data_IF_252137872517
#
_entry.id   IF_252137872517
#
_cell.length_a   1.000
_cell.length_b   1.000
_cell.length_c   1.000
_cell.angle_alpha   90.00
_cell.angle_beta   90.00
_cell.angle_gamma   90.00
#
_symmetry.space_group_name_H-M   'P 1'
#
loop_
_entity.id
_entity.type
_entity.pdbx_description
1 polymer ?
#
# COMPACT_ATOMS: atom_id res chain seq x y z
N UNK A 1 -26.32 -10.00 10.15
CA UNK A 1 -26.14 -8.91 10.79
C UNK A 1 -24.81 -8.13 9.71
N UNK A 2 -25.08 -6.44 9.94
CA UNK A 2 -24.51 -5.91 8.78
C UNK A 2 -22.78 -5.56 9.70
N UNK A 3 -21.80 -5.68 9.27
CA UNK A 3 -20.65 -5.68 9.90
C UNK A 3 -20.35 -3.83 10.47
N UNK A 4 -19.77 -3.75 11.33
CA UNK A 4 -19.45 -2.70 12.17
C UNK A 4 -18.41 -2.13 11.20
N UNK A 5 -17.95 -2.83 10.44
CA UNK A 5 -16.70 -2.31 9.10
C UNK A 5 -17.44 -2.29 7.66
N UNK A 6 -18.82 -2.26 7.71
CA UNK A 6 -19.49 -1.95 6.39
C UNK A 6 -19.63 -0.63 6.15
N UNK A 7 -19.38 0.41 6.99
CA UNK A 7 -19.16 1.95 6.57
C UNK A 7 -17.53 1.99 5.75
N UNK A 8 -17.57 2.99 4.76
CA UNK A 8 -16.30 3.17 4.35
C UNK A 8 -15.20 3.72 5.75
N UNK A 9 -14.22 3.25 5.40
CA UNK A 9 -12.96 3.70 6.31
C UNK A 9 -13.01 5.46 6.22
N UNK A 10 -12.81 6.03 7.15
CA UNK A 10 -12.67 7.77 7.60
C UNK A 10 -11.27 8.22 8.18
N UNK A 11 -10.91 7.32 9.14
CA UNK A 11 -9.54 7.42 9.85
C UNK A 11 -9.02 6.41 9.78
N UNK A 12 -7.38 6.48 9.76
CA UNK A 12 -6.68 5.73 9.93
C UNK A 12 -5.93 5.52 11.70
N UNK A 13 -6.23 4.48 12.30
CA UNK A 13 -5.76 4.36 13.46
C UNK A 13 -3.87 3.23 13.41
N UNK A 14 -3.29 4.02 13.69
CA UNK A 14 -1.42 3.63 13.71
C UNK A 14 -0.93 3.34 14.79
N UNK A 15 0.15 2.29 14.80
CA UNK A 15 0.82 2.37 15.85
C UNK A 15 2.26 1.45 15.73
N UNK A 16 3.66 1.48 16.30
CA UNK A 16 4.42 0.49 16.08
C UNK A 16 4.90 0.08 16.97
N UNK A 17 5.15 -1.25 16.18
CA UNK A 17 5.73 -2.94 16.70
C UNK A 17 7.17 -3.24 17.12
N UNK A 18 7.53 -3.02 18.57
CA UNK A 18 8.68 -3.56 18.56
C UNK A 18 9.20 -4.85 18.16
N UNK A 19 8.10 -5.94 18.73
CA UNK A 19 8.19 -7.35 18.72
C UNK A 19 6.50 -7.93 17.63
N UNK A 20 7.51 -8.83 17.31
CA UNK A 20 6.94 -9.35 16.42
C UNK A 20 5.62 -10.04 16.65
N UNK A 21 5.08 -10.83 18.25
CA UNK A 21 4.76 -11.39 18.40
C UNK A 21 3.16 -10.30 19.11
N UNK A 22 3.72 -8.94 19.70
CA UNK A 22 3.16 -8.47 19.83
C UNK A 22 2.49 -7.70 18.75
N UNK A 23 2.71 -7.63 17.34
CA UNK A 23 2.07 -7.18 16.27
C UNK A 23 1.20 -8.14 15.55
N UNK A 24 1.40 -9.69 16.05
CA UNK A 24 0.70 -10.96 15.51
C UNK A 24 -0.34 -10.60 16.53
N UNK A 25 -0.49 -10.64 17.52
CA UNK A 25 -1.35 -10.62 18.34
C UNK A 25 -2.40 -9.37 18.04
N UNK A 26 -1.51 -8.07 18.08
CA UNK A 26 -2.85 -7.42 17.39
C UNK A 26 -3.81 -7.44 16.09
N UNK A 27 -2.86 -7.80 14.93
CA UNK A 27 -3.46 -8.39 13.98
C UNK A 27 -4.68 -9.60 14.38
N UNK A 28 -4.32 -10.31 15.07
CA UNK A 28 -5.45 -11.35 15.24
C UNK A 28 -6.21 -10.59 16.14
N UNK A 29 -6.64 -9.68 16.93
CA UNK A 29 -7.36 -9.13 17.85
C UNK A 29 -8.39 -8.37 16.91
N UNK A 30 -7.63 -7.54 15.69
CA UNK A 30 -8.36 -7.09 14.93
C UNK A 30 -9.20 -7.29 13.92
N UNK A 31 -8.77 -8.53 13.57
CA UNK A 31 -9.64 -9.75 12.64
C UNK A 31 -10.84 -10.23 13.74
N UNK A 32 -10.10 -10.84 15.13
CA UNK A 32 -11.45 -11.53 15.93
C UNK A 32 -12.42 -10.38 16.00
N UNK A 33 -12.18 -8.68 16.06
CA UNK A 33 -13.07 -7.92 15.82
C UNK A 33 -13.66 -7.98 14.75
N UNK A 34 -13.92 -8.26 13.68
CA UNK A 34 -14.11 -8.48 12.27
C UNK A 34 -13.72 -7.54 11.64
N UNK A 35 -12.42 -6.44 11.66
CA UNK A 35 -11.41 -5.58 10.86
C UNK A 35 -11.27 -6.18 9.80
N UNK A 36 -11.68 -6.11 8.86
CA UNK A 36 -11.29 -7.08 7.47
C UNK A 36 -9.96 -6.72 6.87
N UNK A 37 -9.40 -7.76 6.36
CA UNK A 37 -7.74 -7.97 6.52
C UNK A 37 -7.56 -6.64 5.01
N UNK A 38 -8.57 -6.04 4.10
CA UNK A 38 -8.35 -5.38 3.24
C UNK A 38 -8.18 -3.92 3.79
N UNK A 39 -8.15 -3.44 5.18
CA UNK A 39 -7.97 -2.55 5.95
C UNK A 39 -6.77 -2.40 6.96
N UNK A 40 -6.27 -3.54 6.69
CA UNK A 40 -5.16 -3.48 7.68
C UNK A 40 -3.77 -3.78 6.55
N UNK A 41 -2.81 -3.00 7.37
CA UNK A 41 -1.97 -2.70 6.62
C UNK A 41 -0.25 -2.55 7.47
N UNK A 42 0.54 -3.33 7.08
CA UNK A 42 2.12 -3.40 7.66
C UNK A 42 3.07 -3.15 6.74
N UNK A 43 4.26 -2.35 7.46
CA UNK A 43 5.53 -1.87 7.39
C UNK A 43 6.27 -2.46 8.04
N UNK A 44 7.50 -3.23 7.55
CA UNK A 44 8.74 -3.30 8.58
C UNK A 44 9.48 -3.80 7.76
N UNK A 45 11.28 -3.44 8.02
CA UNK A 45 12.55 -3.47 7.60
C UNK A 45 13.04 -5.06 7.71
N UNK A 46 14.29 -5.30 7.38
CA UNK A 46 15.42 -6.61 7.45
C UNK A 46 14.99 -7.40 6.31
N UNK A 47 14.67 -6.93 5.21
CA UNK A 47 15.08 -8.02 4.07
C UNK A 47 16.40 -8.05 4.20
N UNK A 48 17.51 -9.36 3.79
CA UNK A 48 18.40 -9.30 3.75
C UNK A 48 18.53 -9.55 2.15
N UNK A 49 18.00 -9.12 1.29
CA UNK A 49 17.92 -9.35 -0.23
C UNK A 49 18.22 -8.33 -0.81
N UNK A 50 19.69 -8.75 -1.33
CA UNK A 50 20.91 -7.76 -2.07
C UNK A 50 20.13 -7.73 -3.67
N UNK A 51 18.85 -8.46 -3.56
CA UNK A 51 17.94 -8.09 -5.07
C UNK A 51 17.76 -6.93 -4.93
N UNK A 52 17.49 -6.48 -6.10
CA UNK A 52 17.64 -4.60 -6.87
C UNK A 52 15.86 -4.94 -7.55
N UNK A 53 15.05 -5.26 -6.21
CA UNK A 53 13.54 -5.50 -6.37
C UNK A 53 12.39 -4.43 -6.02
N UNK A 54 12.35 -2.98 -6.84
CA UNK A 54 11.02 -2.01 -6.40
C UNK A 54 10.22 -2.74 -7.18
N UNK A 55 8.93 -3.47 -6.65
CA UNK A 55 8.12 -3.99 -7.06
C UNK A 55 6.99 -4.60 -6.86
N UNK A 56 6.00 -4.87 -6.86
CA UNK A 56 4.83 -5.91 -6.22
C UNK A 56 5.55 -7.40 -6.05
N UNK A 57 5.93 -7.86 -5.27
CA UNK A 57 6.14 -9.64 -5.13
C UNK A 57 4.83 -10.62 -4.92
N UNK A 58 4.89 -11.98 -5.55
CA UNK A 58 4.18 -12.51 -4.88
C UNK A 58 4.47 -13.25 -3.34
N UNK A 59 3.63 -13.54 -2.89
CA UNK A 59 3.77 -13.81 -0.93
C UNK A 59 4.23 -14.65 -1.05
N UNK A 60 4.42 -15.60 -2.10
CA UNK A 60 5.73 -17.03 -2.08
C UNK A 60 6.74 -16.43 -1.95
N UNK A 61 6.95 -15.16 -2.87
CA UNK A 61 8.53 -15.16 -2.90
C UNK A 61 8.79 -13.82 -1.94
N UNK A 62 7.90 -13.40 -1.57
CA UNK A 62 8.57 -12.35 -0.28
C UNK A 62 8.72 -13.56 0.97
N UNK A 63 7.70 -14.66 1.47
CA UNK A 63 7.86 -15.70 2.37
C UNK A 63 9.32 -16.47 2.06
N UNK A 64 9.41 -17.23 0.89
CA UNK A 64 10.62 -17.89 0.29
C UNK A 64 11.55 -17.29 0.47
N UNK A 65 12.10 -15.61 0.12
CA UNK A 65 13.26 -14.89 0.47
C UNK A 65 13.47 -14.46 2.00
N UNK A 66 12.10 -14.13 2.34
CA UNK A 66 12.47 -13.68 3.78
C UNK A 66 13.33 -15.46 4.84
N UNK A 67 12.78 -16.41 4.31
CA UNK A 67 13.11 -17.85 5.10
C UNK A 67 14.31 -18.03 5.13
N UNK A 68 14.89 -17.94 3.04
CA UNK A 68 16.11 -18.47 2.51
C UNK A 68 17.43 -17.23 3.23
N UNK A 69 16.79 -15.74 3.39
CA UNK A 69 18.06 -15.20 4.14
C UNK A 69 18.14 -15.13 4.85
N UNK A 70 17.33 -15.93 6.23
CA UNK A 70 17.66 -15.54 7.33
C UNK A 70 16.76 -14.75 7.94
N UNK A 71 16.76 -13.36 7.18
CA UNK A 71 15.63 -12.54 7.69
C UNK A 71 15.11 -13.10 9.26
N UNK A 72 14.83 -12.09 10.45
CA UNK A 72 14.71 -12.43 11.70
C UNK A 72 13.60 -13.03 11.99
N UNK A 73 12.70 -12.78 10.57
CA UNK A 73 10.89 -12.48 11.00
C UNK A 73 10.00 -13.54 10.31
N UNK A 74 10.85 -15.24 9.73
CA UNK A 74 10.06 -15.76 9.09
C UNK A 74 8.77 -16.53 9.70
N UNK A 75 8.11 -16.23 11.38
CA UNK A 75 7.17 -16.84 11.61
C UNK A 75 6.09 -15.63 11.14
N UNK A 76 6.83 -14.06 11.06
CA UNK A 76 5.64 -13.01 10.35
C UNK A 76 5.19 -13.30 9.47
N UNK A 77 6.05 -13.60 8.44
CA UNK A 77 6.01 -14.20 7.20
C UNK A 77 4.94 -14.69 6.53
N UNK A 78 5.42 -15.84 7.30
CA UNK A 78 4.15 -17.07 7.00
C UNK A 78 2.63 -17.17 7.92
N UNK A 79 2.73 -16.50 8.76
CA UNK A 79 1.06 -15.75 9.93
C UNK A 79 0.69 -14.85 9.12
N UNK A 80 1.10 -13.40 9.23
CA UNK A 80 0.32 -11.89 9.56
C UNK A 80 0.28 -11.67 7.99
N UNK A 81 1.57 -12.14 6.84
CA UNK A 81 1.40 -11.67 5.56
C UNK A 81 0.75 -12.44 4.71
N UNK A 82 0.51 -13.72 5.01
CA UNK A 82 -0.22 -14.77 4.53
C UNK A 82 -1.96 -14.28 4.66
N UNK A 83 -1.93 -13.64 5.10
CA UNK A 83 -3.36 -12.77 5.98
C UNK A 83 -3.73 -12.06 5.15
N UNK A 84 -2.43 -11.06 5.29
CA UNK A 84 -2.75 -9.37 4.11
C UNK A 84 -2.84 -9.81 2.65
N UNK A 85 -3.44 -8.84 2.18
CA UNK A 85 -3.84 -8.62 0.68
C UNK A 85 -2.85 -7.20 -0.22
N UNK A 86 -2.01 -8.11 -1.09
CA UNK A 86 -1.12 -7.42 -2.07
C UNK A 86 0.28 -6.84 -1.33
N UNK A 87 1.22 -7.91 -1.39
CA UNK A 87 2.13 -7.54 -0.77
C UNK A 87 3.52 -6.96 -1.76
N UNK A 88 3.95 -6.06 -1.38
CA UNK A 88 5.30 -5.79 -1.72
C UNK A 88 6.98 -5.02 -1.70
N UNK A 89 7.84 -5.03 -2.15
CA UNK A 89 9.21 -4.67 -1.63
C UNK A 89 9.37 -3.74 -2.59
N UNK A 90 10.23 -2.55 -2.03
CA UNK A 90 10.34 -1.17 -1.62
C UNK A 90 12.03 -1.28 -1.63
N UNK A 91 13.05 -0.45 -1.94
CA UNK A 91 14.26 0.00 -1.69
C UNK A 91 14.06 1.37 -0.79
N UNK A 92 14.08 1.40 0.04
CA UNK A 92 14.12 2.97 0.64
C UNK A 92 15.62 3.15 0.54
N UNK A 93 16.08 4.33 0.39
CA UNK A 93 17.53 5.07 0.66
C UNK A 93 17.56 5.17 2.01
N UNK A 94 19.01 5.18 2.45
CA UNK A 94 19.15 5.15 3.68
C UNK A 94 18.46 4.23 4.67
N UNK A 95 17.32 3.17 4.29
CA UNK A 95 16.30 2.85 4.88
C UNK A 95 16.85 1.40 4.53
N UNK A 96 16.94 0.88 3.31
CA UNK A 96 16.98 -0.02 2.95
C UNK A 96 16.30 -0.54 2.17
N UNK A 97 15.88 -2.20 1.90
CA UNK A 97 14.57 -2.59 1.32
C UNK A 97 13.63 -2.76 2.78
N UNK A 98 12.28 -2.62 1.91
CA UNK A 98 11.51 -2.23 2.96
C UNK A 98 10.22 -3.21 2.46
N UNK A 99 9.22 -4.13 3.39
CA UNK A 99 7.85 -4.78 2.65
C UNK A 99 7.00 -4.10 3.39
N UNK A 100 6.44 -3.79 2.08
CA UNK A 100 4.70 -3.38 3.24
C UNK A 100 4.09 -4.42 2.31
N UNK A 101 2.99 -4.32 3.31
CA UNK A 101 1.55 -5.36 2.98
C UNK A 101 0.34 -4.54 3.55
N UNK A 102 -0.70 -4.78 2.49
CA UNK A 102 -1.81 -4.30 2.38
C UNK A 102 -2.24 -3.00 1.87
N UNK A 103 -3.37 -2.16 1.97
CA UNK A 103 -3.59 -1.49 0.71
C UNK A 103 -2.61 0.05 1.37
N UNK A 104 -1.57 -0.10 2.23
CA UNK A 104 -0.52 1.35 1.99
C UNK A 104 0.56 0.63 0.97
N UNK A 105 1.03 -0.74 1.45
CA UNK A 105 1.55 -0.91 0.35
C UNK A 105 1.35 -1.08 -1.36
N UNK A 106 0.17 -0.72 -1.82
CA UNK A 106 -0.23 -1.05 -3.02
C UNK A 106 -0.43 0.70 -3.11
N UNK A 107 -0.34 1.16 -2.24
CA UNK A 107 -0.32 3.01 -2.04
C UNK A 107 1.27 3.64 -2.63
N UNK A 108 2.26 2.47 -2.21
CA UNK A 108 3.15 3.20 -1.66
C UNK A 108 4.07 2.87 -3.17
N UNK A 109 3.87 0.94 -3.38
CA UNK A 109 4.15 0.63 -4.48
C UNK A 109 3.68 1.64 -5.74
N UNK A 110 2.04 1.40 -5.61
CA UNK A 110 1.37 2.19 -6.67
C UNK A 110 1.94 3.41 -7.66
N UNK A 111 2.72 4.21 -6.85
CA UNK A 111 3.05 6.18 -6.97
C UNK A 111 4.31 5.51 -7.98
N UNK A 112 4.88 4.35 -8.18
CA UNK A 112 5.43 3.79 -9.32
C UNK A 112 4.85 4.44 -10.98
N UNK A 113 3.67 4.45 -10.79
CA UNK A 113 2.96 4.42 -12.39
C UNK A 113 2.52 5.77 -12.81
N UNK A 114 2.88 6.84 -12.14
CA UNK A 114 2.44 7.90 -12.78
C UNK A 114 1.92 9.64 -11.58
N UNK A 115 1.27 8.93 -10.57
CA UNK A 115 0.35 9.66 -9.43
C UNK A 115 1.16 10.14 -8.82
N UNK A 116 2.06 11.83 -9.22
CA UNK A 116 2.19 12.65 -8.04
C UNK A 116 3.18 12.16 -6.22
N UNK A 117 3.25 11.56 -5.96
CA UNK A 117 3.60 11.18 -5.02
C UNK A 117 4.97 9.87 -4.80
N UNK A 118 5.97 11.27 -4.22
CA UNK A 118 7.36 10.47 -4.94
C UNK A 118 8.23 9.89 -4.01
N UNK A 119 7.87 8.76 -3.71
CA UNK A 119 8.23 7.05 -3.37
C UNK A 119 9.49 6.71 -3.97
N UNK A 120 10.20 7.23 -5.24
CA UNK A 120 10.79 6.42 -5.98
C UNK A 120 12.46 7.89 -5.24
N UNK A 121 12.24 8.83 -4.13
CA UNK A 121 12.96 9.82 -3.81
C UNK A 121 13.21 10.19 -2.27
N UNK A 122 12.24 9.80 -1.64
CA UNK A 122 11.85 10.70 -0.01
C UNK A 122 11.86 9.62 1.15
N UNK A 123 11.44 8.28 0.97
CA UNK A 123 11.47 7.18 1.71
C UNK A 123 10.27 7.34 2.32
N UNK A 124 10.45 5.89 3.35
CA UNK A 124 8.68 6.03 3.81
C UNK A 124 7.67 7.01 4.73
N UNK A 125 8.82 7.99 5.38
CA UNK A 125 8.43 9.44 6.16
C UNK A 125 7.41 10.45 4.93
N UNK A 126 7.94 10.60 3.64
CA UNK A 126 7.60 11.29 2.75
C UNK A 126 6.23 10.74 2.62
N UNK A 127 6.00 9.58 2.14
CA UNK A 127 4.98 8.98 1.39
C UNK A 127 4.03 8.73 2.38
N UNK A 128 4.04 8.78 4.03
CA UNK A 128 3.29 8.71 5.20
C UNK A 128 2.53 10.06 4.98
N UNK A 129 3.79 11.43 4.50
CA UNK A 129 3.06 12.68 4.90
C UNK A 129 2.45 12.98 3.51
N UNK A 130 2.57 12.36 2.41
CA UNK A 130 1.59 12.29 1.38
C UNK A 130 0.47 11.77 1.26
N UNK A 131 -0.03 10.83 1.90
CA UNK A 131 -1.31 10.41 2.69
C UNK A 131 -1.92 11.01 3.36
N UNK A 132 -1.40 12.43 3.92
CA UNK A 132 -1.94 13.26 4.86
C UNK A 132 -1.45 12.69 6.50
N UNK A 133 -0.29 11.66 6.60
CA UNK A 133 0.36 12.03 7.87
C UNK A 133 1.19 13.19 8.40
N UNK A 134 0.56 14.10 9.45
CA UNK A 134 1.04 14.76 10.26
C UNK A 134 2.85 14.56 10.38
N UNK A 135 3.52 15.72 9.66
CA UNK A 135 5.27 15.40 9.94
C UNK A 135 6.06 14.75 10.61
N UNK A 136 5.78 14.90 12.29
CA UNK A 136 5.98 14.14 13.88
C UNK A 136 6.45 13.42 13.37
N UNK A 137 4.79 12.54 12.94
CA UNK A 137 4.20 11.22 13.30
C UNK A 137 5.21 10.42 12.17
N UNK A 138 4.94 10.77 10.94
CA UNK A 138 5.63 10.23 9.87
C UNK A 138 7.47 9.98 9.95
N UNK A 139 7.88 11.44 10.30
CA UNK A 139 8.90 10.96 10.81
C UNK A 139 9.60 10.03 11.86
N UNK A 140 8.73 9.87 12.94
CA UNK A 140 8.88 9.03 13.95
C UNK A 140 8.62 7.61 13.59
N UNK A 141 7.80 7.00 12.72
CA UNK A 141 7.43 5.94 12.44
C UNK A 141 8.53 5.73 11.27
N UNK A 142 9.17 6.56 10.56
CA UNK A 142 9.95 6.18 9.55
C UNK A 142 11.53 5.86 10.39
N UNK A 143 11.80 6.38 11.56
CA UNK A 143 12.65 5.96 12.44
C UNK A 143 12.40 5.06 13.01
N UNK A 144 11.01 4.47 13.60
CA UNK A 144 10.77 3.06 13.69
C UNK A 144 10.85 1.73 13.24
N UNK A 145 10.74 1.90 11.97
CA UNK A 145 10.85 1.24 11.05
C UNK A 145 12.47 1.10 10.71
N UNK A 146 13.21 1.94 10.27
CA UNK A 146 14.61 2.23 10.46
C UNK A 146 15.02 1.29 11.54
N UNK A 147 14.76 1.51 12.81
CA UNK A 147 15.12 0.79 14.10
C UNK A 147 14.90 -0.89 14.07
N UNK A 148 14.66 -1.26 13.08
CA UNK A 148 14.16 -2.52 13.04
C UNK A 148 12.06 -3.24 13.23
N UNK A 149 11.79 -1.96 13.68
CA UNK A 149 10.38 -1.78 14.25
C UNK A 149 9.34 -2.07 12.61
N UNK A 150 7.92 -2.47 13.52
CA UNK A 150 7.00 -2.81 12.61
C UNK A 150 5.97 -1.97 12.40
N UNK A 151 5.96 -0.95 11.29
CA UNK A 151 4.28 -0.36 11.89
C UNK A 151 3.26 -1.05 11.33
N UNK A 152 2.12 -0.53 11.87
CA UNK A 152 0.46 -1.27 11.54
C UNK A 152 -0.20 -0.05 11.28
N UNK A 153 -1.02 0.14 10.12
CA UNK A 153 -2.05 1.03 9.89
C UNK A 153 -3.01 0.21 9.78
N UNK A 154 -4.18 0.88 10.66
CA UNK A 154 -5.67 0.56 10.35
C UNK A 154 -6.47 1.08 9.37
N UNK A 155 -7.03 1.05 8.24
CA UNK A 155 -8.20 1.76 8.21
C UNK A 155 -9.77 1.57 8.77
N UNK A 156 -10.42 2.62 9.43
CA UNK A 156 -11.60 2.58 10.44
C UNK A 156 -12.54 3.63 9.66
N UNK A 157 -14.08 3.34 10.05
CA UNK A 157 -14.95 3.89 10.44
C UNK A 157 -14.47 4.95 11.91
N UNK A 158 -15.01 6.48 11.18
CA UNK A 158 -14.80 6.94 12.79
C UNK A 158 -15.21 6.95 14.29
N UNK A 159 -16.33 6.58 14.32
CA UNK A 159 -16.54 5.50 15.22
C UNK A 159 -15.69 4.55 16.06
N UNK A 160 -15.48 3.46 15.02
CA UNK A 160 -14.47 2.66 15.84
C UNK A 160 -13.23 3.09 16.04
N UNK A 161 -12.63 4.23 15.28
CA UNK A 161 -11.04 4.84 15.68
C UNK A 161 -10.70 4.64 17.29
N UNK A 162 -11.57 5.27 17.78
CA UNK A 162 -10.85 5.14 19.68
C UNK A 162 -11.39 3.62 20.28
N UNK A 163 -12.17 2.58 19.66
CA UNK A 163 -12.25 1.44 19.94
C UNK A 163 -10.75 0.44 19.66
N UNK A 164 -10.49 1.02 17.81
CA UNK A 164 -9.05 0.33 17.85
C UNK A 164 -7.54 1.04 18.13
N UNK A 165 -7.96 2.17 18.87
CA UNK A 165 -6.55 3.03 19.19
C UNK A 165 -6.43 2.24 20.87
N UNK A 166 -7.32 1.96 21.13
CA UNK A 166 -7.19 1.39 22.68
C UNK A 166 -6.76 -0.59 22.37
N UNK A 167 -7.08 -0.88 21.70
CA UNK A 167 -6.99 -2.57 20.82
C UNK A 167 -5.27 -2.27 20.67
N UNK A 168 -5.22 -1.20 19.81
CA UNK A 168 -3.30 -1.55 19.56
C UNK A 168 -2.24 -0.67 20.63
N UNK A 169 -3.08 -0.27 21.86
CA UNK A 169 -2.22 0.54 22.65
C UNK A 169 -2.48 -0.65 23.77
N UNK A 170 -3.42 -0.89 24.19
CA UNK A 170 -3.24 -3.04 24.85
C UNK A 170 -2.45 -3.93 24.48
N UNK A 171 -2.04 -3.98 23.26
CA UNK A 171 -1.29 -5.23 22.29
C UNK A 171 -0.24 -4.44 22.47
N UNK A 172 0.46 -3.51 22.97
CA UNK A 172 1.72 -3.21 23.25
C UNK A 172 2.14 -2.17 22.12
N UNK A 173 1.38 -1.64 21.55
CA UNK A 173 1.80 -0.46 20.28
C UNK A 173 2.25 0.90 20.87
N UNK A 174 3.11 1.32 20.49
CA UNK A 174 3.83 2.35 21.06
C UNK A 174 3.57 3.71 19.97
N UNK A 175 3.46 4.71 20.20
CA UNK A 175 3.65 5.80 19.29
C UNK A 175 2.18 5.89 18.50
N UNK A 176 0.93 5.39 19.62
CA UNK A 176 -0.66 5.15 18.53
C UNK A 176 -0.71 6.74 18.02
N UNK A 177 -1.44 6.45 16.92
CA UNK A 177 -2.05 7.43 16.57
C UNK A 177 -3.82 7.53 15.54
N UNK A 178 -4.47 8.22 15.79
CA UNK A 178 -5.61 8.76 15.18
C UNK A 178 -5.14 9.72 13.88
N UNK A 179 -5.49 9.47 12.45
CA UNK A 179 -5.02 10.46 11.37
C UNK A 179 -6.15 10.48 10.39
N UNK A 180 -6.19 11.35 9.81
CA UNK A 180 -7.32 11.86 8.63
C UNK A 180 -6.65 11.04 7.44
N UNK A 181 -5.44 10.06 7.67
CA UNK A 181 -4.80 9.38 6.39
C UNK A 181 -6.06 8.70 5.36
N UNK A 182 -5.12 9.22 4.36
CA UNK A 182 -6.35 8.35 3.29
C UNK A 182 -5.42 7.94 2.43
N UNK A 183 -5.92 6.57 2.27
CA UNK A 183 -5.14 5.51 1.31
C UNK A 183 -5.96 4.85 0.02
N UNK A 184 -5.05 5.85 -1.04
CA UNK A 184 -5.70 5.55 -2.21
C UNK A 184 -6.28 3.84 -2.37
N UNK A 185 -7.41 3.43 -2.70
CA UNK A 185 -7.92 2.09 -3.23
C UNK A 185 -7.95 2.17 -4.50
N UNK A 186 -6.86 1.00 -4.87
CA UNK A 186 -7.14 0.66 -6.34
C UNK A 186 -7.89 -0.30 -6.99
N UNK A 187 -9.02 -0.12 -8.31
CA UNK A 187 -10.10 -0.73 -8.25
C UNK A 187 -10.55 -2.20 -7.76
N UNK A 188 -11.30 -2.58 -7.45
CA UNK A 188 -11.42 -3.34 -6.62
C UNK A 188 -12.35 -4.89 -8.09
N UNK A 189 -12.12 -4.35 -9.14
CA UNK A 189 -12.65 -4.91 -10.56
C UNK A 189 -12.33 -4.87 -11.76
N UNK A 190 -13.39 -4.97 -12.97
CA UNK A 190 -12.92 -4.33 -13.92
C UNK A 190 -13.47 -2.81 -13.83
N UNK A 191 -13.38 -2.35 -14.41
CA UNK A 191 -13.48 -0.58 -14.44
C UNK A 191 -14.88 -0.21 -15.68
N UNK A 192 -16.21 -0.06 -14.85
CA UNK A 192 -17.13 0.10 -16.42
C UNK A 192 -16.67 1.38 -16.90
N UNK A 193 -16.24 2.55 -16.76
CA UNK A 193 -15.68 3.43 -17.29
C UNK A 193 -14.53 4.35 -16.68
N UNK A 194 -14.16 5.44 -17.33
CA UNK A 194 -13.70 6.28 -17.00
C UNK A 194 -13.61 6.87 -15.61
N UNK A 195 -15.14 6.72 -15.20
CA UNK A 195 -15.42 7.55 -13.89
C UNK A 195 -15.03 6.73 -12.87
N UNK A 196 -14.83 5.63 -12.91
CA UNK A 196 -14.46 4.66 -11.91
C UNK A 196 -12.91 4.74 -11.72
N UNK A 197 -12.15 5.16 -12.70
CA UNK A 197 -10.69 5.56 -12.85
C UNK A 197 -10.36 6.46 -11.18
N UNK A 198 -9.76 6.93 -10.40
CA UNK A 198 -8.83 7.29 -9.45
C UNK A 198 -8.90 8.72 -9.79
N UNK A 199 -9.04 10.25 -8.72
CA UNK A 199 -9.32 11.62 -9.36
C UNK A 199 -7.97 11.61 -9.59
N UNK A 200 -6.80 10.86 -9.19
CA UNK A 200 -5.33 11.31 -9.37
C UNK A 200 -5.09 10.77 -10.85
N UNK A 201 -5.57 8.83 -11.03
CA UNK A 201 -5.12 9.33 -12.57
C UNK A 201 -5.99 9.75 -13.91
N UNK A 202 -7.27 10.03 -13.25
CA UNK A 202 -7.88 11.27 -14.25
C UNK A 202 -6.80 12.51 -14.10
N UNK A 203 -6.56 13.09 -13.19
CA UNK A 203 -6.35 14.14 -13.37
C UNK A 203 -4.33 14.35 -14.64
N UNK A 204 -3.95 12.82 -14.61
CA UNK A 204 -2.48 12.96 -15.17
C UNK A 204 -3.17 12.45 -16.90
N UNK A 205 -3.96 12.00 -17.41
CA UNK A 205 -4.70 11.88 -18.47
C UNK A 205 -5.77 12.38 -18.93
N UNK A 206 -5.55 12.60 -20.30
CA UNK A 206 -6.86 13.06 -21.25
C UNK A 206 -7.84 11.96 -21.39
N UNK A 207 -9.07 12.32 -21.99
CA UNK A 207 -10.29 11.56 -21.41
C UNK A 207 -10.29 10.33 -22.97
N UNK A 208 -8.86 10.71 -23.92
CA UNK A 208 -8.81 9.50 -24.78
C UNK A 208 -7.80 8.64 -24.14
N UNK A 209 -7.00 9.25 -23.19
CA UNK A 209 -6.15 8.25 -22.72
C UNK A 209 -6.66 7.24 -21.76
N UNK A 210 -7.81 8.14 -20.40
CA UNK A 210 -8.80 7.42 -19.85
C UNK A 210 -9.20 6.13 -20.30
N UNK A 211 -9.86 6.42 -21.46
CA UNK A 211 -10.50 5.17 -21.97
C UNK A 211 -9.52 4.19 -22.32
N UNK A 212 -8.40 4.62 -23.28
CA UNK A 212 -7.32 3.56 -23.34
C UNK A 212 -6.82 2.45 -22.11
N UNK A 213 -6.66 3.22 -20.98
CA UNK A 213 -6.25 2.94 -19.29
C UNK A 213 -7.01 1.77 -19.23
N UNK A 214 -8.77 2.32 -18.92
CA UNK A 214 -9.53 0.98 -18.91
C UNK A 214 -9.83 0.12 -19.82
N UNK A 215 -9.70 0.21 -20.71
CA UNK A 215 -9.77 -0.96 -21.68
C UNK A 215 -8.56 -1.91 -21.51
N UNK A 216 -7.55 -1.16 -21.49
CA UNK A 216 -5.76 -2.32 -21.40
C UNK A 216 -6.46 -2.94 -19.87
N UNK A 217 -6.71 -2.22 -18.71
CA UNK A 217 -6.45 -2.32 -17.65
C UNK A 217 -7.97 -3.94 -16.99
N UNK A 218 -9.05 -3.57 -18.13
CA UNK A 218 -9.88 -5.01 -17.76
C UNK A 218 -9.54 -6.40 -18.94
N UNK A 219 -8.70 -5.70 -19.64
CA UNK A 219 -7.74 -6.66 -20.80
C UNK A 219 -7.46 -7.36 -19.49
N UNK A 220 -6.43 -6.70 -19.19
CA UNK A 220 -5.39 -7.68 -18.89
C UNK A 220 -6.00 -8.27 -17.34
N UNK A 221 -6.49 -7.96 -16.66
CA UNK A 221 -7.51 -7.84 -15.82
C UNK A 221 -8.54 -9.41 -15.86
N UNK A 222 -8.77 -9.86 -17.05
CA UNK A 222 -9.60 -10.70 -17.67
C UNK A 222 -8.50 -11.97 -17.59
N UNK A 223 -7.18 -11.72 -18.16
CA UNK A 223 -5.54 -12.53 -18.00
C UNK A 223 -5.29 -13.08 -17.41
N UNK A 224 -5.00 -12.46 -16.25
CA UNK A 224 -4.09 -12.56 -15.51
C UNK A 224 -5.13 -12.92 -14.12
N UNK A 225 -6.26 -12.16 -14.12
CA UNK A 225 -6.90 -12.01 -12.60
C UNK A 225 -6.21 -11.38 -11.58
N UNK A 226 -4.75 -10.87 -12.00
CA UNK A 226 -4.13 -9.97 -11.12
C UNK A 226 -3.94 -8.69 -11.55
N UNK A 227 -4.93 -7.93 -10.50
CA UNK A 227 -5.12 -6.60 -10.04
C UNK A 227 -3.71 -5.58 -10.48
N UNK A 228 -2.78 -5.85 -10.04
CA UNK A 228 -1.33 -5.18 -10.14
C UNK A 228 -0.98 -5.56 -11.59
N UNK A 229 -1.01 -6.68 -12.21
CA UNK A 229 -0.82 -7.02 -13.24
C UNK A 229 -1.29 -6.00 -14.46
N UNK A 230 -2.52 -5.88 -14.21
CA UNK A 230 -3.67 -5.06 -15.41
C UNK A 230 -3.43 -3.56 -14.95
N UNK A 231 -2.88 -3.16 -13.96
CA UNK A 231 -2.31 -1.32 -14.23
C UNK A 231 -1.43 -1.19 -14.74
N UNK A 232 -0.19 -1.92 -14.36
CA UNK A 232 0.88 -1.77 -15.03
C UNK A 232 0.71 -1.91 -16.95
N UNK A 233 0.47 -2.83 -16.91
CA UNK A 233 0.11 -3.24 -18.53
C UNK A 233 -1.10 -1.77 -19.04
N UNK A 234 -1.49 -1.19 -18.44
CA UNK A 234 -2.54 -0.17 -18.60
C UNK A 234 -1.24 1.06 -18.57
N UNK A 235 -1.00 0.98 -17.69
CA UNK A 235 0.13 2.57 -17.86
C UNK A 235 1.42 2.29 -19.01
N UNK A 236 1.92 1.17 -18.93
CA UNK A 236 2.70 0.91 -20.07
C UNK A 236 2.15 1.33 -21.31
N UNK A 237 1.02 1.18 -21.58
CA UNK A 237 0.25 1.10 -23.12
C UNK A 237 0.22 2.74 -22.61
N UNK A 238 -0.57 3.29 -22.02
CA UNK A 238 -0.34 4.59 -21.87
C UNK A 238 0.71 4.97 -22.49
N UNK A 239 2.24 4.83 -21.63
CA UNK A 239 3.91 5.70 -21.92
C UNK A 239 3.97 5.29 -23.30
N UNK A 240 3.55 3.62 -23.96
CA UNK A 240 3.57 3.77 -25.42
C UNK A 240 3.14 4.81 -26.75
N UNK A 241 1.42 5.14 -25.83
CA UNK A 241 0.63 5.21 -27.33
C UNK A 241 0.82 7.23 -26.66
N UNK A 242 0.64 7.53 -25.90
CA UNK A 242 0.60 8.85 -25.48
C UNK A 242 2.26 9.75 -24.62
N UNK A 243 2.45 10.93 -25.25
CA UNK A 243 3.26 11.89 -25.10
C UNK A 243 2.51 12.89 -23.77
N UNK A 244 2.96 13.38 -23.31
CA UNK A 244 2.93 14.04 -21.90
C UNK A 244 2.44 15.48 -22.97
N UNK A 245 1.57 16.79 -22.28
CA UNK A 245 1.49 18.11 -22.65
C UNK A 245 2.82 18.80 -22.19
N UNK A 246 2.26 20.28 -22.27
CA UNK A 246 2.93 21.60 -21.89
C UNK A 246 2.26 21.50 -20.18
N UNK A 247 1.23 20.70 -19.72
CA UNK A 247 0.63 20.75 -18.38
C UNK A 247 1.00 19.66 -17.82
N UNK A 248 1.98 18.94 -18.43
CA UNK A 248 2.44 17.39 -18.24
C UNK A 248 1.41 16.21 -17.84
N UNK A 249 0.24 16.49 -19.11
CA UNK A 249 -0.79 15.85 -18.89
C UNK A 249 -0.74 14.16 -19.83
N UNK A 250 -1.02 13.07 -20.25
CA UNK A 250 -0.65 11.96 -21.56
C UNK A 250 -2.04 12.15 -22.17
N UNK A 251 -1.97 13.07 -23.04
CA UNK A 251 -2.59 13.60 -24.52
C UNK A 251 -2.49 13.87 -25.82
N UNK A 252 -0.77 13.74 -26.01
CA UNK A 252 -0.84 13.63 -27.60
C UNK A 252 -0.41 12.44 -28.00
N UNK A 253 -1.31 11.78 -28.91
CA UNK A 253 -0.89 10.60 -29.67
C UNK A 253 0.25 10.29 -30.00
N UNK A 254 1.54 9.57 -30.37
CA UNK A 254 2.87 9.43 -30.53
C UNK A 254 2.12 9.26 -32.03
N UNK A 255 2.36 9.73 -33.54
CA UNK A 255 2.63 8.87 -33.96
C UNK A 255 3.31 8.01 -34.79
N UNK A 256 2.85 6.40 -34.78
CA UNK A 256 3.59 4.52 -35.18
C UNK A 256 4.44 5.51 -36.28
#
# INVERSE_FOLDING_TARGET
>A
MTSAFAKPPEKCVSAAFKDEKKLQNAVQRLLDRGVPRERISIVGRNFQSEARITGFLTKKEVILDGLASGALYGSLFGSVLSLLTGVGVLFIPFLGAVVAAGPLAAALLGATSGALYGALGAGLGSALMSLGMPQDKAAIYQTRVQAGEFLLVVEVPEEKSGEIFLLLQSAGGEEVATTDMQIPRQPEGELDGSEQISPEIKADLSEEAQQTFVETYNQSLSESQEKINALTKAWERIKQLFDRDDKGIFSKRKAG
#
